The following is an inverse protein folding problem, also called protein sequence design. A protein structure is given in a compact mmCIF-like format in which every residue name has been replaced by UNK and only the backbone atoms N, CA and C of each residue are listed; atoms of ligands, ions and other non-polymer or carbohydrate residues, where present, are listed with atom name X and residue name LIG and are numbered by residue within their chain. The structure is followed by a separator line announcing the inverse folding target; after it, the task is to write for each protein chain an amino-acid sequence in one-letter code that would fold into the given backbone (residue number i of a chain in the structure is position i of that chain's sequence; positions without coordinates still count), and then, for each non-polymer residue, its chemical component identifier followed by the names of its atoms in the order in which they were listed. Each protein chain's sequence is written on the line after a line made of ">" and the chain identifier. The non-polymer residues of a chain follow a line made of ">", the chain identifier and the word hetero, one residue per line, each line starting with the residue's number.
data_IF_231468977022
#
_entry.id   IF_231468977022
#
_cell.length_a   1.000
_cell.length_b   1.000
_cell.length_c   1.000
_cell.angle_alpha   90.00
_cell.angle_beta   90.00
_cell.angle_gamma   90.00
#
_symmetry.space_group_name_H-M   'P 1'
#
loop_
_entity.id
_entity.type
_entity.pdbx_description
1 polymer ?
#
# COMPACT_ATOMS: atom_id res chain seq x y z
N UNK A 1 -6.39 20.02 -16.59
CA UNK A 1 -5.21 19.49 -16.42
C UNK A 1 -4.79 18.11 -16.74
N UNK A 2 -4.55 17.43 -17.64
CA UNK A 2 -4.14 15.64 -17.10
C UNK A 2 -3.21 15.49 -16.32
N UNK A 3 -2.44 16.24 -16.22
CA UNK A 3 -0.99 16.21 -15.05
C UNK A 3 -1.51 15.99 -13.95
N UNK A 4 -2.35 17.18 -13.64
CA UNK A 4 -3.39 17.33 -12.22
C UNK A 4 -3.33 16.06 -11.68
N UNK A 5 -4.52 15.08 -12.45
CA UNK A 5 -4.99 14.47 -12.41
C UNK A 5 -4.56 12.84 -12.46
N UNK A 6 -3.62 13.05 -13.34
CA UNK A 6 -2.66 11.82 -13.50
C UNK A 6 -1.84 11.78 -11.58
N UNK A 7 -1.10 13.10 -11.40
CA UNK A 7 -0.38 13.03 -10.21
C UNK A 7 -1.26 12.63 -8.80
N UNK A 8 -2.24 13.17 -8.97
CA UNK A 8 -3.73 12.49 -7.76
C UNK A 8 -3.87 11.37 -7.82
N UNK A 9 -3.94 10.70 -9.43
CA UNK A 9 -4.14 9.20 -9.20
C UNK A 9 -2.94 8.19 -9.07
N UNK A 10 -1.44 8.84 -9.38
CA UNK A 10 -0.48 8.45 -8.73
C UNK A 10 -0.46 8.00 -7.20
N UNK A 11 -0.66 9.03 -6.72
CA UNK A 11 -0.67 9.41 -4.98
C UNK A 11 -1.53 8.54 -4.26
N UNK A 12 -2.66 8.48 -4.86
CA UNK A 12 -3.42 7.53 -3.90
C UNK A 12 -3.02 5.87 -4.07
N UNK A 13 -2.44 5.82 -5.72
CA UNK A 13 -2.14 3.99 -5.88
C UNK A 13 -1.04 3.75 -5.20
N UNK A 14 0.04 4.40 -5.06
CA UNK A 14 1.03 4.73 -4.20
C UNK A 14 1.36 4.42 -2.57
N UNK A 15 -0.19 5.60 -2.19
CA UNK A 15 -0.61 5.19 -0.91
C UNK A 15 -1.37 3.88 -0.43
N UNK A 16 -2.21 3.81 -1.34
CA UNK A 16 -2.60 2.15 -0.99
C UNK A 16 -2.17 1.39 -1.32
N UNK A 17 -0.86 1.02 -1.99
CA UNK A 17 0.31 0.40 -2.28
C UNK A 17 0.89 0.09 -0.94
N UNK A 18 1.41 1.38 -0.45
CA UNK A 18 1.96 1.47 0.71
C UNK A 18 1.70 0.67 1.94
N UNK A 19 0.20 0.75 1.91
CA UNK A 19 -1.08 0.19 3.05
C UNK A 19 -1.11 -1.05 3.09
N UNK A 20 -1.06 -1.32 1.60
CA UNK A 20 -1.11 -2.80 1.68
C UNK A 20 -0.24 -3.72 2.04
N UNK A 21 1.15 -3.20 1.30
CA UNK A 21 2.50 -3.70 1.91
C UNK A 21 2.55 -3.47 2.98
N UNK A 22 2.34 -2.51 3.87
CA UNK A 22 2.67 -2.66 5.43
C UNK A 22 1.57 -3.47 6.15
N UNK A 23 -0.27 -3.66 5.99
CA UNK A 23 -0.78 -4.80 6.25
C UNK A 23 -0.52 -6.18 6.15
N UNK A 24 0.55 -6.53 4.67
CA UNK A 24 1.07 -7.59 4.62
C UNK A 24 2.20 -7.75 5.62
N UNK A 25 2.92 -7.25 5.69
CA UNK A 25 4.21 -7.08 6.51
C UNK A 25 3.70 -7.57 8.29
N UNK A 26 2.90 -6.26 8.36
CA UNK A 26 1.78 -6.89 9.64
C UNK A 26 1.42 -8.51 10.36
N UNK A 27 0.84 -8.88 8.93
CA UNK A 27 -0.07 -10.15 9.16
C UNK A 27 1.31 -11.12 9.57
N UNK A 28 2.11 -10.68 8.58
CA UNK A 28 3.66 -12.29 8.30
C UNK A 28 3.96 -12.31 9.50
N UNK A 29 4.63 -11.19 10.44
CA UNK A 29 5.12 -11.37 11.40
C UNK A 29 3.90 -11.57 12.44
N UNK A 30 2.52 -11.67 12.59
CA UNK A 30 2.10 -12.25 13.80
C UNK A 30 1.87 -13.79 13.40
N UNK A 31 1.77 -14.15 11.88
CA UNK A 31 1.32 -15.42 11.60
C UNK A 31 2.85 -16.50 11.62
N UNK A 32 3.64 -15.59 11.56
CA UNK A 32 5.20 -16.32 11.70
C UNK A 32 5.43 -17.37 13.03
N UNK A 33 4.34 -17.01 13.92
CA UNK A 33 4.42 -17.53 15.28
C UNK A 33 3.47 -18.99 15.56
N UNK A 34 2.93 -19.00 14.36
CA UNK A 34 1.99 -19.81 14.17
C UNK A 34 2.31 -21.06 13.39
N UNK A 35 3.03 -20.81 12.56
CA UNK A 35 3.58 -21.77 10.94
C UNK A 35 4.25 -22.88 11.43
#
# INVERSE_FOLDING_TARGET
>A
NTLSVFGLGLVLFISTLLLNLAAIQIVRRYRQRYS
#
